data_IF_515139003782
#
_entry.id   IF_515139003782
#
_cell.length_a   1.000
_cell.length_b   1.000
_cell.length_c   1.000
_cell.angle_alpha   90.00
_cell.angle_beta   90.00
_cell.angle_gamma   90.00
#
_symmetry.space_group_name_H-M   'P 1'
#
loop_
_entity.id
_entity.type
_entity.pdbx_description
1 polymer ?
#
# COMPACT_ATOMS: atom_id res chain seq x y z
N UNK A 1 7.80 34.18 -73.57
CA UNK A 1 6.78 32.67 -73.14
C UNK A 1 7.63 31.73 -72.45
N UNK A 2 8.95 32.05 -72.16
CA UNK A 2 10.24 30.85 -71.97
C UNK A 2 10.03 30.84 -70.61
N UNK A 3 10.03 32.09 -70.26
CA UNK A 3 10.78 32.42 -68.21
C UNK A 3 9.64 31.47 -67.39
N UNK A 4 8.39 31.28 -67.69
CA UNK A 4 7.32 30.27 -66.99
C UNK A 4 7.57 29.48 -66.67
N UNK A 5 8.22 28.38 -67.61
CA UNK A 5 8.32 27.17 -67.66
C UNK A 5 9.65 26.49 -66.81
N UNK A 6 10.89 27.12 -67.01
CA UNK A 6 12.25 27.10 -66.25
C UNK A 6 11.61 27.30 -64.77
N UNK A 7 10.63 28.42 -64.09
CA UNK A 7 10.49 28.57 -62.57
C UNK A 7 9.17 27.24 -62.57
N UNK A 8 8.71 26.90 -63.04
CA UNK A 8 7.38 25.60 -62.82
C UNK A 8 8.58 24.46 -63.06
N UNK A 9 9.48 24.07 -63.66
CA UNK A 9 10.03 22.58 -63.44
C UNK A 9 10.88 22.78 -62.11
N UNK A 10 11.45 24.04 -61.92
CA UNK A 10 12.44 24.68 -60.47
C UNK A 10 11.29 24.13 -59.57
N UNK A 11 10.30 24.22 -59.36
CA UNK A 11 9.27 24.37 -58.32
C UNK A 11 8.87 22.74 -57.74
N UNK A 12 8.68 21.85 -59.34
CA UNK A 12 8.52 20.60 -58.97
C UNK A 12 9.54 20.08 -59.00
N UNK A 13 11.03 20.60 -59.56
CA UNK A 13 11.93 19.59 -58.92
C UNK A 13 12.41 19.96 -57.34
N UNK A 14 11.94 21.01 -56.63
CA UNK A 14 12.22 21.19 -54.70
C UNK A 14 10.89 20.87 -54.61
N UNK A 15 9.69 20.36 -55.17
CA UNK A 15 8.68 19.71 -54.18
C UNK A 15 9.48 18.29 -54.37
N UNK A 16 9.83 17.58 -55.23
CA UNK A 16 10.37 16.32 -55.25
C UNK A 16 11.18 15.89 -54.33
N UNK A 17 12.29 16.80 -54.46
CA UNK A 17 13.50 16.96 -53.33
C UNK A 17 12.88 16.68 -51.71
N UNK A 18 12.35 17.83 -51.36
CA UNK A 18 11.69 17.75 -50.37
C UNK A 18 10.48 16.06 -49.89
N UNK A 19 9.86 15.92 -50.73
CA UNK A 19 9.25 14.69 -50.68
C UNK A 19 10.47 13.77 -50.51
N UNK A 20 11.20 13.24 -51.24
CA UNK A 20 12.20 12.55 -50.98
C UNK A 20 12.86 12.01 -50.04
N UNK A 21 13.28 13.43 -49.35
CA UNK A 21 13.99 14.16 -47.66
C UNK A 21 13.00 13.40 -46.81
N UNK A 22 11.39 13.47 -46.79
CA UNK A 22 10.97 13.39 -45.94
C UNK A 22 9.95 11.81 -45.67
N UNK A 23 10.09 10.95 -47.23
CA UNK A 23 10.25 10.17 -47.46
C UNK A 23 11.11 9.33 -46.80
N UNK A 24 12.55 9.58 -46.48
CA UNK A 24 14.20 8.64 -46.28
C UNK A 24 14.17 9.16 -44.78
N UNK A 25 13.32 10.40 -43.91
CA UNK A 25 13.36 10.50 -42.66
C UNK A 25 12.23 9.60 -42.24
N UNK A 26 11.49 9.48 -42.47
CA UNK A 26 10.17 8.51 -42.12
C UNK A 26 10.39 6.73 -42.39
N UNK A 27 11.24 6.26 -43.55
CA UNK A 27 12.04 4.96 -43.58
C UNK A 27 12.96 4.96 -42.62
N UNK A 28 14.14 5.89 -42.18
CA UNK A 28 14.75 5.86 -41.54
C UNK A 28 14.11 5.84 -39.72
N UNK A 29 13.14 6.29 -39.27
CA UNK A 29 12.88 6.45 -37.78
C UNK A 29 12.02 5.29 -37.76
N UNK A 30 11.26 4.21 -38.87
CA UNK A 30 10.41 3.15 -39.03
C UNK A 30 11.59 1.87 -38.68
N UNK A 31 12.67 2.30 -39.73
CA UNK A 31 14.32 1.02 -39.15
C UNK A 31 14.87 0.88 -37.78
N UNK A 32 14.46 2.31 -37.48
CA UNK A 32 15.72 2.65 -35.93
C UNK A 32 14.62 1.88 -35.06
N UNK A 33 13.17 2.08 -35.13
CA UNK A 33 12.41 1.54 -34.51
C UNK A 33 12.08 0.48 -34.29
N UNK A 34 12.34 -0.84 -35.59
CA UNK A 34 12.67 -2.01 -35.68
C UNK A 34 13.61 -2.10 -35.13
N UNK A 35 15.16 -1.96 -35.04
CA UNK A 35 15.78 -2.55 -34.56
C UNK A 35 16.33 -2.02 -33.09
N UNK A 36 15.56 -1.12 -32.56
CA UNK A 36 15.15 -0.90 -30.89
C UNK A 36 14.33 -2.21 -30.71
N UNK A 37 13.44 -2.44 -31.14
CA UNK A 37 12.44 -3.55 -30.71
C UNK A 37 13.24 -5.12 -30.87
N UNK A 38 13.49 -5.10 -31.90
CA UNK A 38 14.50 -6.68 -31.82
C UNK A 38 15.94 -6.33 -31.31
N UNK A 39 16.39 -5.27 -30.93
CA UNK A 39 17.43 -5.49 -29.82
C UNK A 39 16.95 -5.67 -28.43
N UNK A 40 15.68 -5.11 -27.98
CA UNK A 40 14.68 -5.95 -26.99
C UNK A 40 14.28 -6.80 -26.79
N UNK A 41 13.99 -7.81 -28.29
CA UNK A 41 13.52 -9.03 -28.31
C UNK A 41 15.13 -9.60 -27.57
N UNK A 42 16.20 -9.50 -28.38
CA UNK A 42 17.53 -10.44 -27.62
C UNK A 42 18.25 -10.30 -26.60
N UNK A 43 17.76 -9.20 -26.04
CA UNK A 43 18.53 -9.28 -24.40
C UNK A 43 17.38 -10.04 -23.65
N UNK A 44 18.41 -10.74 -22.77
CA UNK A 44 17.63 -11.33 -21.54
C UNK A 44 17.30 -10.28 -20.36
N UNK A 45 16.55 -10.68 -19.41
CA UNK A 45 15.57 -10.25 -18.58
C UNK A 45 16.64 -8.87 -18.38
N UNK A 46 15.94 -8.00 -18.63
CA UNK A 46 17.21 -6.71 -17.93
C UNK A 46 16.90 -6.63 -16.68
N UNK A 47 18.43 -6.01 -15.72
CA UNK A 47 17.99 -5.81 -14.54
C UNK A 47 17.40 -4.97 -13.67
N UNK A 48 17.29 -4.20 -14.83
CA UNK A 48 15.97 -3.03 -14.18
C UNK A 48 14.70 -3.38 -14.39
N UNK A 49 14.62 -4.23 -15.40
CA UNK A 49 13.10 -5.13 -15.42
C UNK A 49 13.02 -5.84 -14.36
N UNK A 50 13.90 -6.67 -13.85
CA UNK A 50 13.70 -7.24 -12.59
C UNK A 50 13.26 -6.55 -11.31
N UNK A 51 14.45 -5.42 -10.89
CA UNK A 51 14.46 -4.47 -9.92
C UNK A 51 12.78 -4.21 -9.98
N UNK A 52 12.23 -3.82 -10.97
CA UNK A 52 10.62 -3.41 -10.67
C UNK A 52 9.63 -4.23 -10.42
N UNK A 53 9.99 -5.78 -11.98
CA UNK A 53 8.73 -6.32 -10.91
C UNK A 53 8.74 -6.66 -9.75
N UNK A 54 9.92 -7.14 -9.09
CA UNK A 54 9.94 -7.36 -7.30
C UNK A 54 9.82 -6.01 -7.07
N UNK A 55 9.73 -4.71 -7.02
CA UNK A 55 9.29 -3.53 -6.44
C UNK A 55 7.96 -3.13 -6.04
N UNK A 56 7.39 -4.11 -7.57
CA UNK A 56 5.86 -3.80 -8.17
C UNK A 56 5.42 -5.15 -8.21
N UNK A 57 5.96 -6.08 -7.75
CA UNK A 57 4.90 -7.45 -7.15
C UNK A 57 3.32 -7.52 -6.73
N UNK A 58 2.60 -8.18 -6.95
CA UNK A 58 0.91 -8.11 -6.96
C UNK A 58 0.87 -8.76 -5.49
N UNK A 59 2.16 -9.95 -5.11
CA UNK A 59 2.09 -10.35 -3.50
C UNK A 59 2.30 -9.54 -2.47
N UNK A 60 2.93 -7.90 -2.86
CA UNK A 60 3.20 -7.13 -1.87
C UNK A 60 1.96 -6.45 -1.33
N UNK A 61 1.53 -6.59 -0.35
CA UNK A 61 0.53 -5.55 0.39
C UNK A 61 0.82 -4.10 0.55
N UNK A 62 2.05 -3.60 0.80
CA UNK A 62 2.51 -2.07 0.73
C UNK A 62 3.58 -1.81 0.02
N UNK A 63 4.00 -0.57 -0.33
CA UNK A 63 5.26 -0.06 -1.13
C UNK A 63 6.75 -0.47 -0.23
N UNK A 64 7.37 -1.42 -1.02
CA UNK A 64 8.32 -1.68 -0.18
C UNK A 64 9.26 -0.99 -0.39
N UNK A 65 9.62 -0.27 0.52
CA UNK A 65 10.67 1.79 0.81
C UNK A 65 11.44 0.89 0.89
N UNK A 66 12.13 0.08 1.40
CA UNK A 66 13.40 -0.41 1.20
C UNK A 66 13.75 -0.39 -0.08
N UNK A 67 13.20 -1.51 -0.78
CA UNK A 67 13.88 -1.95 -2.13
C UNK A 67 13.92 -0.55 -2.94
N UNK A 68 12.56 0.75 -2.86
CA UNK A 68 12.36 1.44 -3.55
C UNK A 68 13.77 2.69 -3.39
N UNK A 69 14.05 2.57 -2.31
CA UNK A 69 15.31 3.86 -1.74
C UNK A 69 16.48 2.72 -2.15
N UNK A 70 16.65 1.54 -2.07
CA UNK A 70 18.24 0.92 -2.67
C UNK A 70 17.94 1.00 -4.31
N UNK A 71 16.72 0.74 -4.99
CA UNK A 71 16.41 1.43 -6.46
C UNK A 71 17.24 3.04 -6.84
N UNK A 72 16.93 3.55 -5.85
CA UNK A 72 17.05 5.52 -6.47
C UNK A 72 18.79 5.42 -6.24
N UNK A 73 19.21 4.54 -4.85
CA UNK A 73 20.57 4.43 -4.68
C UNK A 73 21.19 4.22 -6.10
N UNK A 74 20.93 2.87 -6.59
CA UNK A 74 21.39 2.00 -7.90
C UNK A 74 21.43 3.06 -9.26
N UNK A 75 20.61 3.50 -8.86
CA UNK A 75 20.41 4.72 -10.27
C UNK A 75 21.48 6.04 -10.17
N UNK A 76 21.48 6.65 -8.69
CA UNK A 76 22.57 7.54 -8.19
C UNK A 76 23.72 7.09 -8.59
N UNK A 77 24.37 5.99 -8.05
CA UNK A 77 25.42 5.15 -8.59
C UNK A 77 25.48 5.08 -9.67
N UNK A 78 24.73 4.94 -10.42
CA UNK A 78 24.88 4.55 -12.09
C UNK A 78 25.27 2.91 -12.01
N UNK A 79 24.61 2.17 -11.35
CA UNK A 79 24.37 1.06 -11.36
C UNK A 79 23.77 0.09 -12.02
N UNK A 80 22.61 0.99 -12.61
CA UNK A 80 21.42 0.66 -12.94
C UNK A 80 20.56 2.03 -13.77
N UNK A 81 20.79 1.95 -15.45
CA UNK A 81 20.34 2.66 -16.12
C UNK A 81 18.65 3.25 -15.77
N UNK A 82 18.75 4.68 -15.66
CA UNK A 82 17.58 5.47 -15.36
C UNK A 82 16.49 5.01 -16.22
N UNK A 83 17.27 5.67 -17.13
CA UNK A 83 15.95 4.97 -18.71
C UNK A 83 15.30 3.91 -18.70
N UNK A 84 16.35 2.64 -18.24
CA UNK A 84 15.60 1.40 -18.49
C UNK A 84 14.33 0.67 -17.10
N UNK A 85 14.91 1.66 -16.00
CA UNK A 85 14.02 1.55 -15.03
C UNK A 85 12.71 2.14 -14.86
N UNK A 86 13.20 3.51 -15.46
CA UNK A 86 12.12 4.25 -15.98
C UNK A 86 10.84 3.43 -16.74
N UNK A 87 11.26 2.64 -18.12
CA UNK A 87 10.63 2.18 -19.40
C UNK A 87 10.52 0.65 -18.79
N UNK A 88 10.73 0.35 -17.63
CA UNK A 88 10.21 -0.90 -17.01
C UNK A 88 8.86 -0.77 -15.88
N UNK A 89 9.07 0.59 -15.36
CA UNK A 89 7.94 0.98 -14.49
C UNK A 89 6.74 1.51 -15.48
N UNK A 90 6.90 2.19 -16.62
CA UNK A 90 5.63 2.63 -17.59
C UNK A 90 5.12 1.22 -17.45
N UNK A 91 6.13 0.04 -18.08
CA UNK A 91 5.21 -1.36 -18.28
C UNK A 91 4.79 -1.66 -17.80
N UNK A 92 5.15 -1.47 -16.40
CA UNK A 92 4.33 -1.74 -15.20
C UNK A 92 2.81 -0.98 -14.98
N UNK A 93 2.79 0.02 -14.89
CA UNK A 93 1.57 1.15 -14.93
C UNK A 93 0.14 0.79 -16.48
N UNK A 94 0.81 0.53 -17.34
CA UNK A 94 0.09 -0.53 -18.26
C UNK A 94 -0.08 -1.89 -18.05
N UNK A 95 -0.03 -2.27 -17.16
CA UNK A 95 -0.37 -3.83 -16.83
C UNK A 95 -1.68 -3.45 -16.11
N UNK A 96 -3.11 -4.33 -16.32
CA UNK A 96 -4.40 -4.25 -16.13
C UNK A 96 -4.65 -5.08 -14.71
N UNK A 97 -3.77 -4.75 -13.70
CA UNK A 97 -3.69 -4.85 -12.15
C UNK A 97 -3.41 -4.00 -11.38
N UNK A 98 -4.85 -3.17 -10.36
CA UNK A 98 -5.18 -2.51 -9.66
C UNK A 98 -3.49 -2.33 -8.72
N UNK A 99 -3.05 -3.24 -8.33
CA UNK A 99 -1.87 -3.33 -6.78
C UNK A 99 -0.65 -3.15 -8.22
N UNK A 100 -0.35 -4.04 -9.33
CA UNK A 100 0.77 -3.10 -9.74
C UNK A 100 0.72 -1.98 -10.16
N UNK A 101 -0.32 -1.56 -10.59
CA UNK A 101 0.26 -0.11 -11.27
C UNK A 101 -0.19 0.78 -10.21
N UNK A 102 -0.53 1.10 -9.15
CA UNK A 102 -0.49 1.63 -7.95
C UNK A 102 1.27 1.63 -7.17
N UNK A 103 1.60 0.57 -7.10
CA UNK A 103 3.42 0.34 -6.76
C UNK A 103 3.76 1.07 -7.51
N UNK A 104 3.02 0.59 -9.02
CA UNK A 104 4.14 1.01 -10.01
C UNK A 104 4.70 2.67 -10.19
N UNK A 105 3.84 3.55 -10.14
CA UNK A 105 3.04 4.62 -9.64
C UNK A 105 4.14 5.39 -8.28
N UNK A 106 3.70 4.71 -6.88
CA UNK A 106 4.45 4.62 -6.01
C UNK A 106 5.94 4.70 -6.25
N UNK A 107 6.60 3.75 -7.23
CA UNK A 107 7.88 3.89 -7.58
C UNK A 107 8.49 4.55 -8.14
N UNK A 108 7.33 5.56 -9.17
CA UNK A 108 7.36 6.36 -10.42
C UNK A 108 8.12 7.89 -9.43
N UNK A 109 6.73 7.80 -8.00
CA UNK A 109 7.01 9.18 -7.69
C UNK A 109 8.75 8.95 -6.77
N UNK A 110 8.72 7.72 -6.16
CA UNK A 110 9.75 7.60 -5.47
C UNK A 110 11.04 8.11 -6.24
N UNK A 111 11.46 7.63 -7.43
CA UNK A 111 12.66 7.69 -8.57
C UNK A 111 12.65 9.53 -8.92
N UNK A 112 11.27 10.20 -8.76
CA UNK A 112 11.37 11.40 -9.36
C UNK A 112 12.25 12.18 -8.49
N UNK A 113 11.36 11.94 -7.19
CA UNK A 113 11.66 12.50 -5.61
C UNK A 113 13.50 12.73 -5.49
N UNK A 114 13.73 11.15 -5.83
CA UNK A 114 15.61 10.90 -5.26
C UNK A 114 16.12 11.27 -6.57
N UNK A 115 16.02 11.17 -7.72
CA UNK A 115 16.78 10.48 -8.46
C UNK A 115 16.95 11.84 -9.92
N UNK A 116 18.59 12.75 -9.99
CA UNK A 116 18.07 14.07 -11.04
C UNK A 116 17.76 14.00 -12.24
N UNK A 117 18.00 12.31 -13.13
CA UNK A 117 17.32 12.35 -13.98
C UNK A 117 16.32 11.75 -14.31
N UNK A 118 15.38 11.80 -13.16
CA UNK A 118 14.01 10.79 -13.28
C UNK A 118 13.03 11.43 -13.99
N UNK A 119 12.75 13.13 -14.07
CA UNK A 119 11.92 13.96 -14.93
C UNK A 119 12.47 13.72 -16.12
N UNK A 120 13.43 14.28 -16.48
CA UNK A 120 14.04 14.05 -18.02
C UNK A 120 13.79 12.41 -18.52
N UNK A 121 13.72 11.65 -18.28
CA UNK A 121 13.94 10.23 -18.20
C UNK A 121 12.29 10.15 -18.60
N UNK A 122 11.20 10.41 -17.97
CA UNK A 122 9.59 10.45 -17.65
C UNK A 122 9.33 10.98 -19.37
N UNK A 123 9.63 12.01 -19.47
CA UNK A 123 8.90 12.84 -20.58
C UNK A 123 9.44 12.38 -21.68
N UNK A 124 11.25 11.67 -21.82
CA UNK A 124 12.18 11.10 -22.67
C UNK A 124 11.13 10.03 -22.97
N UNK A 125 10.51 8.99 -22.42
CA UNK A 125 10.07 7.57 -21.88
C UNK A 125 8.48 7.99 -22.24
N UNK A 126 8.09 9.19 -22.46
CA UNK A 126 6.76 9.63 -22.71
C UNK A 126 5.68 8.54 -21.28
N UNK A 127 5.85 8.97 -20.45
CA UNK A 127 5.04 7.98 -19.32
C UNK A 127 4.01 8.95 -19.10
N UNK A 128 3.89 9.95 -19.22
CA UNK A 128 3.15 11.14 -18.80
C UNK A 128 1.40 10.30 -19.69
N UNK A 129 2.05 10.27 -20.73
CA UNK A 129 1.03 9.21 -21.73
C UNK A 129 0.23 8.62 -21.42
N UNK A 130 0.76 7.41 -21.09
CA UNK A 130 0.78 6.17 -20.13
C UNK A 130 -0.36 6.33 -19.18
N UNK A 131 0.15 7.71 -18.72
CA UNK A 131 -0.89 8.29 -16.72
C UNK A 131 -2.20 8.68 -17.32
N UNK A 132 -1.80 9.39 -18.30
CA UNK A 132 -3.54 10.06 -19.12
C UNK A 132 -4.41 8.69 -19.62
N UNK A 133 -4.09 7.86 -20.54
CA UNK A 133 -4.50 6.64 -20.75
C UNK A 133 -5.05 6.06 -19.15
N UNK A 134 -4.25 5.90 -18.09
CA UNK A 134 -4.84 5.14 -16.98
C UNK A 134 -5.14 5.97 -16.48
N UNK A 135 -6.13 7.58 -16.49
CA UNK A 135 -6.75 8.71 -15.91
C UNK A 135 -8.24 8.07 -17.03
N UNK A 136 -8.09 7.92 -18.29
CA UNK A 136 -8.89 8.38 -19.12
C UNK A 136 -10.03 6.64 -19.00
N UNK A 137 -9.03 5.31 -18.65
CA UNK A 137 -9.49 4.20 -18.44
C UNK A 137 -10.66 4.22 -17.54
N UNK A 138 -12.63 4.10 -17.47
CA UNK A 138 -12.88 4.05 -16.90
C UNK A 138 -12.92 2.77 -16.11
N UNK A 139 -12.32 1.51 -16.01
CA UNK A 139 -11.80 0.37 -15.53
C UNK A 139 -11.09 0.67 -14.66
N UNK A 140 -10.27 2.22 -14.86
CA UNK A 140 -9.25 2.33 -13.33
C UNK A 140 -9.84 2.58 -12.16
N UNK A 141 -9.22 1.35 -10.70
CA UNK A 141 -9.39 1.41 -9.86
C UNK A 141 -8.90 3.08 -9.03
N UNK A 142 -10.40 3.85 -8.63
CA UNK A 142 -10.14 5.25 -8.02
C UNK A 142 -8.88 5.37 -7.27
N UNK A 143 -8.49 4.66 -6.51
CA UNK A 143 -7.13 4.70 -6.00
C UNK A 143 -5.43 5.27 -6.90
N UNK A 144 -5.83 4.35 -8.19
CA UNK A 144 -4.68 4.39 -9.32
C UNK A 144 -5.01 5.82 -9.47
N UNK A 145 -6.34 5.86 -10.26
CA UNK A 145 -6.74 7.41 -10.68
C UNK A 145 -5.90 8.73 -10.21
N UNK A 146 -6.79 8.62 -8.70
CA UNK A 146 -6.33 9.37 -7.69
C UNK A 146 -4.30 9.97 -7.50
N UNK A 147 -4.01 8.66 -7.08
CA UNK A 147 -2.07 8.59 -7.49
C UNK A 147 -1.89 9.29 -8.87
N UNK A 148 -2.29 8.80 -9.97
CA UNK A 148 -1.72 9.33 -11.26
C UNK A 148 -1.89 11.43 -11.38
N UNK A 149 -3.07 11.24 -10.92
CA UNK A 149 -3.39 12.47 -10.94
C UNK A 149 -2.63 13.91 -9.92
N UNK A 150 -2.30 13.04 -8.66
CA UNK A 150 -2.02 13.66 -7.68
C UNK A 150 -0.25 13.90 -8.30
N UNK A 151 0.28 12.79 -8.93
CA UNK A 151 1.64 12.83 -9.72
C UNK A 151 1.57 14.19 -10.62
N UNK A 152 0.89 14.04 -11.68
CA UNK A 152 0.84 15.36 -12.25
C UNK A 152 0.10 16.81 -12.03
N UNK A 153 -0.37 17.18 -10.97
CA UNK A 153 -0.71 17.98 -10.21
C UNK A 153 0.94 18.38 -9.95
N UNK A 154 1.34 17.28 -8.92
CA UNK A 154 2.30 18.16 -8.48
C UNK A 154 3.46 18.72 -9.27
N UNK A 155 3.59 17.70 -10.48
CA UNK A 155 4.91 18.20 -11.90
C UNK A 155 4.33 19.04 -11.81
N UNK A 156 3.40 19.33 -12.44
CA UNK A 156 2.74 20.40 -13.16
C UNK A 156 2.19 21.84 -12.56
N UNK A 157 2.21 22.14 -11.56
CA UNK A 157 2.74 22.67 -10.56
C UNK A 157 4.07 23.24 -10.42
N UNK A 158 5.00 22.47 -10.06
CA UNK A 158 6.43 22.85 -10.48
C UNK A 158 7.12 23.47 -11.19
N UNK A 159 6.45 24.82 -11.95
CA UNK A 159 6.76 25.46 -12.96
C UNK A 159 7.98 26.14 -12.52
N UNK A 160 9.08 26.19 -11.19
CA UNK A 160 10.27 26.58 -11.34
C UNK A 160 11.08 25.27 -11.48
N UNK A 161 11.07 24.65 -11.37
CA UNK A 161 11.83 23.30 -10.96
C UNK A 161 11.89 22.70 -12.62
N UNK A 162 10.53 22.69 -13.24
CA UNK A 162 10.73 21.69 -13.96
C UNK A 162 10.55 22.70 -15.19
N UNK A 163 10.77 24.14 -15.83
CA UNK A 163 10.45 24.97 -16.64
C UNK A 163 10.86 24.16 -18.19
N UNK A 164 11.67 23.61 -18.18
CA UNK A 164 13.27 23.38 -19.16
C UNK A 164 12.27 21.73 -19.51
N UNK A 165 11.14 21.43 -19.08
CA UNK A 165 10.49 20.07 -19.27
C UNK A 165 8.75 20.36 -19.35
N UNK A 166 8.31 21.33 -20.92
CA UNK A 166 7.22 21.82 -20.69
C UNK A 166 6.26 21.07 -20.71
N UNK A 167 6.40 19.64 -20.96
CA UNK A 167 4.99 18.62 -21.01
C UNK A 167 4.37 18.08 -19.70
N UNK A 168 5.31 18.55 -18.63
CA UNK A 168 4.32 18.21 -17.25
C UNK A 168 3.35 19.71 -17.27
N UNK A 169 3.87 20.99 -17.47
CA UNK A 169 2.74 22.04 -17.21
C UNK A 169 1.53 21.78 -18.25
N UNK A 170 2.07 21.22 -19.53
CA UNK A 170 1.06 21.56 -20.47
C UNK A 170 0.36 19.77 -20.40
N UNK A 171 0.41 18.58 -19.84
CA UNK A 171 -0.15 17.68 -19.75
C UNK A 171 -1.39 18.13 -18.65
N UNK A 172 -0.68 19.04 -17.26
CA UNK A 172 -1.69 19.00 -16.46
C UNK A 172 -2.90 20.22 -17.02
N UNK A 173 -2.65 21.50 -17.38
CA UNK A 173 -3.45 22.23 -18.08
C UNK A 173 -4.14 21.51 -18.64
N UNK A 174 -3.65 20.90 -19.65
CA UNK A 174 -4.80 19.91 -20.69
C UNK A 174 -5.97 19.19 -19.86
N UNK A 175 -5.60 18.48 -18.88
CA UNK A 175 -6.24 17.78 -17.86
C UNK A 175 -7.27 18.39 -17.56
N UNK A 176 -7.30 19.85 -16.66
CA UNK A 176 -8.34 20.70 -16.25
C UNK A 176 -8.77 21.11 -17.42
N UNK A 177 -8.48 21.95 -18.48
CA UNK A 177 -9.31 22.28 -19.33
C UNK A 177 -10.70 20.82 -19.87
N UNK A 178 -9.51 20.12 -19.61
CA UNK A 178 -11.06 18.78 -20.11
C UNK A 178 -11.99 18.57 -19.33
N UNK A 179 -11.82 19.42 -17.91
CA UNK A 179 -12.65 19.63 -16.76
C UNK A 179 -12.36 18.34 -15.96
N UNK A 180 -11.08 17.56 -15.58
CA UNK A 180 -10.87 16.61 -14.80
C UNK A 180 -10.48 16.87 -13.79
N UNK A 181 -11.28 17.01 -12.59
CA UNK A 181 -10.80 17.35 -10.86
C UNK A 181 -9.55 16.46 -10.24
N UNK A 182 -8.50 17.19 -9.76
CA UNK A 182 -7.35 16.62 -9.34
C UNK A 182 -7.84 16.48 -7.43
N UNK A 183 -7.02 15.29 -7.06
CA UNK A 183 -8.05 15.38 -5.61
C UNK A 183 -6.99 16.47 -5.21
N UNK A 184 -8.03 16.88 -3.59
CA UNK A 184 -7.32 18.21 -2.43
C UNK A 184 -7.76 18.91 -2.86
N UNK A 185 -8.29 19.72 -3.98
CA UNK A 185 -9.54 20.90 -4.38
C UNK A 185 -10.38 20.60 -3.59
N UNK A 186 -10.77 20.06 -2.59
CA UNK A 186 -12.53 20.30 -1.88
C UNK A 186 -12.46 21.14 -1.06
N UNK A 187 -12.65 23.13 -0.73
CA UNK A 187 -13.24 23.24 -0.41
C UNK A 187 -14.73 23.15 -0.44
N UNK A 188 -15.33 22.06 -0.88
CA UNK A 188 -16.35 22.00 -1.53
C UNK A 188 -16.87 20.45 -1.14
N UNK A 189 -16.03 19.97 -0.31
CA UNK A 189 -16.53 18.42 0.50
C UNK A 189 -17.31 19.24 1.96
N UNK A 190 -17.49 19.63 2.00
CA UNK A 190 -18.75 19.96 2.87
C UNK A 190 -19.90 19.37 2.00
N UNK A 191 -20.44 18.27 2.36
CA UNK A 191 -21.80 17.85 2.18
C UNK A 191 -22.69 18.77 3.50
N UNK A 192 -23.87 19.53 2.78
CA UNK A 192 -24.69 20.49 3.53
C UNK A 192 -24.98 20.31 5.33
N UNK A 193 -24.34 20.02 5.89
CA UNK A 193 -24.41 19.83 7.27
C UNK A 193 -25.49 20.56 7.70
N UNK A 194 -26.75 20.02 7.26
CA UNK A 194 -28.02 21.02 8.32
C UNK A 194 -27.63 21.10 9.91
N UNK A 195 -26.93 21.90 10.11
CA UNK A 195 -26.79 22.04 11.23
C UNK A 195 -27.65 23.77 12.02
N UNK A 196 -28.11 23.78 12.45
CA UNK A 196 -29.10 25.06 12.48
C UNK A 196 -28.51 26.31 13.02
N UNK A 197 -28.95 27.41 12.23
CA UNK A 197 -27.36 28.56 12.60
C UNK A 197 -26.67 29.25 14.14
N UNK A 198 -25.71 29.21 13.93
CA UNK A 198 -24.80 29.47 15.21
C UNK A 198 -25.43 30.78 15.84
N UNK A 199 -26.45 31.32 16.50
CA UNK A 199 -26.26 32.94 16.90
C UNK A 199 -25.31 33.16 17.89
N UNK A 200 -24.48 33.48 16.77
CA UNK A 200 -23.44 34.75 16.73
C UNK A 200 -22.62 35.79 16.38
N UNK A 201 -22.92 36.80 16.20
CA UNK A 201 -22.18 37.47 15.14
C UNK A 201 -21.04 37.91 15.51
N UNK A 202 -19.85 38.09 14.38
CA UNK A 202 -18.56 38.25 13.69
C UNK A 202 -18.49 39.40 13.21
N UNK A 203 -17.40 40.65 13.07
CA UNK A 203 -17.51 42.04 12.21
C UNK A 203 -16.82 41.71 11.00
N UNK A 204 -17.34 42.20 9.87
CA UNK A 204 -16.48 42.50 8.94
C UNK A 204 -15.30 42.81 8.64
N UNK A 205 -13.94 42.71 8.53
CA UNK A 205 -12.95 43.51 8.10
C UNK A 205 -12.41 43.74 7.20
N UNK A 206 -12.45 45.13 6.21
CA UNK A 206 -12.34 45.47 4.91
C UNK A 206 -10.63 44.48 4.49
N UNK A 207 -11.26 44.53 3.20
CA UNK A 207 -9.78 44.25 2.03
C UNK A 207 -9.26 46.05 1.86
N UNK A 208 -7.59 45.77 2.40
CA UNK A 208 -7.04 46.07 1.35
C UNK A 208 -5.32 46.83 2.12
N UNK A 209 -4.30 46.59 1.46
CA UNK A 209 -2.88 47.00 1.32
C UNK A 209 -2.10 45.75 2.37
N UNK A 210 -1.07 45.59 1.81
CA UNK A 210 0.01 46.36 1.01
C UNK A 210 1.06 44.93 0.53
N UNK A 211 1.48 44.98 -0.97
CA UNK A 211 2.56 44.32 -1.45
C UNK A 211 4.26 44.80 -0.33
N UNK A 212 4.69 43.45 0.19
CA UNK A 212 6.09 43.64 -0.20
C UNK A 212 6.55 42.52 0.72
N UNK A 213 6.87 41.20 0.26
CA UNK A 213 8.05 40.35 0.66
C UNK A 213 8.53 39.49 -0.68
N UNK A 214 9.62 40.07 -1.51
CA UNK A 214 10.58 39.05 -0.73
C UNK A 214 10.55 37.12 -1.45
N UNK A 215 11.75 37.57 -2.30
CA UNK A 215 11.96 36.23 -2.57
C UNK A 215 12.06 34.76 -1.17
N UNK A 216 10.86 34.01 -1.42
CA UNK A 216 11.73 32.42 -0.91
C UNK A 216 10.28 31.09 -1.28
N UNK A 217 10.96 30.71 -2.02
CA UNK A 217 10.65 29.21 -2.60
C UNK A 217 9.44 28.30 -1.36
N UNK A 218 8.03 28.41 -1.28
CA UNK A 218 7.10 27.53 -0.93
C UNK A 218 7.23 25.97 -1.04
N UNK A 219 8.65 25.23 -0.11
CA UNK A 219 8.47 24.73 0.69
C UNK A 219 7.46 24.51 1.31
N UNK A 220 6.21 23.50 1.31
CA UNK A 220 5.09 23.17 1.94
C UNK A 220 5.53 23.04 3.28
N UNK A 221 5.37 24.34 4.30
CA UNK A 221 5.79 24.01 5.59
C UNK A 221 3.92 24.07 6.02
N UNK A 222 4.30 23.33 7.48
CA UNK A 222 2.77 23.25 8.09
C UNK A 222 2.44 24.80 8.78
N UNK A 223 1.19 25.32 8.82
CA UNK A 223 0.42 26.64 9.16
C UNK A 223 0.63 26.12 10.61
N UNK A 224 0.48 27.08 11.47
CA UNK A 224 -0.15 27.06 13.06
C UNK A 224 -1.04 26.37 13.12
N UNK A 225 -2.27 26.46 12.88
CA UNK A 225 -3.12 26.25 12.50
C UNK A 225 -3.61 24.51 12.33
N UNK A 226 -2.38 23.75 10.89
CA UNK A 226 -2.25 22.84 10.76
C UNK A 226 -1.21 22.15 11.59
N UNK A 227 -0.60 22.60 11.93
CA UNK A 227 0.48 21.94 13.29
C UNK A 227 -0.51 21.70 14.24
N UNK A 228 -1.44 22.63 14.96
CA UNK A 228 -2.04 22.19 16.12
C UNK A 228 -3.11 21.57 16.37
N UNK A 229 -3.96 21.21 14.82
CA UNK A 229 -5.20 20.51 14.62
C UNK A 229 -4.55 18.91 14.42
N UNK A 230 -2.97 18.57 13.97
CA UNK A 230 -2.72 17.44 13.88
C UNK A 230 -2.22 16.68 15.07
N UNK A 231 -1.88 17.82 16.00
CA UNK A 231 -1.53 17.30 17.77
C UNK A 231 -2.87 16.81 18.22
N UNK A 232 -3.86 17.71 17.78
CA UNK A 232 -5.30 17.15 18.28
C UNK A 232 -6.08 15.90 18.20
N UNK A 233 -5.34 16.07 16.71
CA UNK A 233 -6.03 14.73 16.00
C UNK A 233 -5.23 13.30 16.68
N UNK A 234 -3.73 13.67 16.44
CA UNK A 234 -2.83 12.63 17.53
C UNK A 234 -3.14 12.44 18.85
N UNK A 235 -3.40 13.24 20.09
CA UNK A 235 -4.03 12.90 21.23
C UNK A 235 -5.18 12.29 21.25
N UNK A 236 -6.62 12.92 20.44
CA UNK A 236 -7.70 12.16 20.13
C UNK A 236 -7.24 11.07 19.82
N UNK A 237 -6.57 10.36 19.51
CA UNK A 237 -6.22 9.26 18.67
C UNK A 237 -5.70 8.12 20.01
N UNK A 238 -4.59 8.92 20.18
CA UNK A 238 -4.17 8.25 21.74
C UNK A 238 -5.37 7.88 22.43
N UNK A 239 -6.01 8.90 22.72
CA UNK A 239 -6.44 8.14 24.12
C UNK A 239 -7.76 7.61 23.95
N UNK A 240 -8.18 7.58 22.45
CA UNK A 240 -9.24 6.13 22.26
C UNK A 240 -8.84 5.10 22.28
N UNK A 241 -7.45 4.95 21.60
CA UNK A 241 -6.80 3.53 21.70
C UNK A 241 -6.37 3.12 23.13
N UNK A 242 -5.89 4.14 23.76
CA UNK A 242 -5.32 3.22 25.32
C UNK A 242 -7.05 3.41 26.04
N UNK A 243 -7.73 3.81 26.06
CA UNK A 243 -9.52 3.69 26.34
C UNK A 243 -9.77 2.02 26.00
N UNK A 244 -9.53 2.19 24.56
CA UNK A 244 -10.04 0.86 24.17
C UNK A 244 -9.42 -0.34 24.48
N UNK A 245 -8.17 -0.02 24.72
CA UNK A 245 -6.98 -1.29 25.30
C UNK A 245 -6.99 -1.65 26.91
N UNK A 246 -7.50 -0.91 27.39
CA UNK A 246 -7.77 -0.66 28.80
C UNK A 246 -9.03 -1.37 29.15
N UNK A 247 -10.18 -0.95 28.33
CA UNK A 247 -11.94 -1.34 28.46
C UNK A 247 -11.99 -2.84 27.94
N UNK A 248 -11.05 -3.32 27.46
CA UNK A 248 -11.91 -4.45 26.60
C UNK A 248 -10.82 -6.40 26.79
N UNK A 249 -11.33 -7.21 27.19
CA UNK A 249 -10.60 -8.38 26.69
C UNK A 249 -9.65 -8.49 26.08
N UNK A 250 -8.54 -8.58 26.62
CA UNK A 250 -7.25 -8.10 25.90
C UNK A 250 -7.03 -9.30 24.44
N UNK A 251 -7.70 -9.69 23.87
CA UNK A 251 -8.12 -10.45 22.95
C UNK A 251 -9.16 -10.19 21.92
N UNK A 252 -10.13 -9.76 22.34
CA UNK A 252 -11.38 -8.85 21.95
C UNK A 252 -10.77 -7.62 21.03
N UNK A 253 -10.41 -7.35 21.64
CA UNK A 253 -9.69 -5.60 21.35
C UNK A 253 -8.76 -5.77 19.94
N UNK A 254 -8.42 -6.90 19.86
CA UNK A 254 -7.47 -7.08 18.95
C UNK A 254 -7.79 -7.59 17.46
N UNK A 255 -9.05 -8.00 17.74
CA UNK A 255 -9.97 -8.42 16.57
C UNK A 255 -10.92 -7.21 15.88
N UNK A 256 -11.20 -6.24 16.63
CA UNK A 256 -11.57 -5.51 16.36
C UNK A 256 -11.49 -3.99 15.56
N UNK A 257 -12.51 -4.23 14.54
CA UNK A 257 -12.48 -2.94 13.25
C UNK A 257 -12.04 -1.68 13.76
N UNK A 258 -12.52 -1.08 15.14
CA UNK A 258 -12.46 -0.13 15.43
C UNK A 258 -11.06 -0.23 16.00
N UNK A 259 -10.44 -1.02 16.95
CA UNK A 259 -8.63 -1.01 17.19
C UNK A 259 -7.91 -0.88 16.28
N UNK A 260 -8.27 -1.86 14.90
CA UNK A 260 -7.39 -1.30 14.06
C UNK A 260 -7.16 -0.27 13.14
N UNK A 261 -8.40 0.11 13.08
CA UNK A 261 -8.62 1.68 12.62
C UNK A 261 -7.67 2.84 13.19
N UNK A 262 -8.50 3.16 14.78
CA UNK A 262 -7.09 3.85 15.43
C UNK A 262 -5.87 3.31 15.39
N UNK A 263 -5.18 2.17 15.35
CA UNK A 263 -3.84 2.05 15.00
C UNK A 263 -3.35 2.61 14.15
N UNK A 264 -4.35 2.23 13.25
CA UNK A 264 -3.61 3.15 11.87
C UNK A 264 -3.58 4.64 11.78
N UNK A 265 -4.33 5.00 12.36
CA UNK A 265 -4.39 6.77 12.55
C UNK A 265 -3.48 7.18 13.81
N UNK A 266 -3.05 6.37 14.58
CA UNK A 266 -1.82 6.64 15.31
C UNK A 266 -0.50 6.49 14.76
N UNK A 267 -0.97 5.34 13.94
CA UNK A 267 0.62 5.52 12.72
C UNK A 267 0.79 6.46 11.90
N UNK A 268 -0.49 6.94 11.34
CA UNK A 268 -0.79 8.08 10.23
C UNK A 268 -0.24 9.48 10.92
N UNK A 269 -0.78 9.50 11.97
CA UNK A 269 -0.11 10.48 13.22
C UNK A 269 0.98 10.82 13.64
N UNK A 270 1.88 9.78 14.03
CA UNK A 270 3.37 9.20 14.23
C UNK A 270 4.16 10.07 13.19
N UNK A 271 3.39 9.92 11.72
CA UNK A 271 4.30 9.77 10.61
C UNK A 271 4.28 12.06 10.51
N UNK A 272 3.29 12.11 10.85
CA UNK A 272 2.60 13.64 10.53
C UNK A 272 3.98 14.54 11.74
N UNK A 273 3.47 13.78 12.97
CA UNK A 273 4.01 14.44 13.94
C UNK A 273 5.89 14.63 13.60
N UNK A 274 6.36 13.31 12.84
CA UNK A 274 7.54 13.04 12.58
C UNK A 274 7.84 14.22 11.68
N UNK A 275 7.31 14.50 10.96
CA UNK A 275 7.36 15.94 9.68
C UNK A 275 7.35 16.77 10.69
N UNK A 276 6.87 17.14 11.18
CA UNK A 276 6.41 18.36 12.09
C UNK A 276 8.30 18.62 12.97
N UNK A 277 8.61 17.40 13.66
CA UNK A 277 9.98 17.04 14.23
C UNK A 277 10.98 17.89 13.65
N UNK A 278 10.92 16.92 12.01
CA UNK A 278 12.04 17.46 11.39
C UNK A 278 12.03 19.24 10.88
N UNK A 279 10.88 19.81 11.32
CA UNK A 279 10.49 21.30 10.52
C UNK A 279 10.83 22.39 11.30
N UNK A 280 10.84 21.61 12.61
CA UNK A 280 10.37 22.32 14.13
C UNK A 280 11.35 23.89 13.62
N UNK A 281 12.89 23.46 13.36
CA UNK A 281 14.02 24.28 13.33
C UNK A 281 14.23 24.50 14.81
N UNK A 282 14.48 26.03 15.03
CA UNK A 282 14.92 27.03 16.66
C UNK A 282 13.76 26.59 17.39
N UNK A 283 12.35 26.10 16.67
CA UNK A 283 11.47 26.70 17.91
C UNK A 283 11.52 25.44 18.85
N UNK A 284 12.25 25.69 20.11
CA UNK A 284 11.90 24.65 20.91
C UNK A 284 10.36 24.37 21.78
N UNK A 285 9.95 24.99 21.63
CA UNK A 285 8.41 24.95 22.37
C UNK A 285 7.73 23.76 21.86
N UNK A 286 7.78 24.37 20.25
CA UNK A 286 6.93 23.29 19.05
C UNK A 286 7.87 22.26 19.35
N UNK A 287 8.95 21.34 19.03
CA UNK A 287 9.67 20.51 19.28
C UNK A 287 9.41 19.85 20.31
N UNK A 288 8.98 20.31 21.66
CA UNK A 288 8.95 20.55 23.21
C UNK A 288 7.50 19.28 22.87
N UNK A 289 6.62 19.98 22.64
CA UNK A 289 4.86 19.42 22.13
C UNK A 289 5.04 18.34 21.35
N UNK A 290 6.12 18.61 20.18
CA UNK A 290 5.58 17.46 18.89
C UNK A 290 6.55 16.20 19.56
N UNK A 291 7.68 16.43 20.01
CA UNK A 291 8.19 14.93 20.66
C UNK A 291 7.44 14.40 22.06
N UNK A 292 7.06 15.16 22.51
CA UNK A 292 5.95 14.65 23.65
C UNK A 292 4.74 14.18 22.77
N UNK A 293 4.15 14.26 22.23
CA UNK A 293 3.24 13.75 21.27
C UNK A 293 3.19 12.60 20.63
N UNK A 294 4.90 12.71 20.16
CA UNK A 294 5.18 11.35 19.74
C UNK A 294 5.37 10.07 20.64
N UNK A 295 5.87 10.22 22.00
CA UNK A 295 6.14 9.67 23.47
C UNK A 295 5.07 8.95 23.16
N UNK A 296 3.52 9.73 23.59
CA UNK A 296 2.30 8.89 23.58
C UNK A 296 1.63 8.39 22.56
N UNK A 297 2.34 8.47 21.51
CA UNK A 297 1.89 7.88 19.86
C UNK A 297 2.47 6.71 20.57
N UNK A 298 4.25 6.57 20.37
CA UNK A 298 5.17 5.39 20.53
C UNK A 298 4.37 4.37 21.55
N UNK A 299 4.23 5.17 22.38
CA UNK A 299 3.87 3.95 24.10
C UNK A 299 2.71 3.68 24.14
N UNK A 300 1.20 4.07 22.99
CA UNK A 300 -0.14 3.28 23.00
C UNK A 300 0.15 1.86 21.83
N UNK A 301 1.23 2.57 20.97
CA UNK A 301 1.53 1.63 19.90
C UNK A 301 1.93 0.07 20.42
N UNK A 302 2.97 0.91 21.47
CA UNK A 302 3.77 -0.57 21.90
C UNK A 302 3.05 -1.22 22.95
N UNK A 303 1.86 -0.81 23.50
CA UNK A 303 0.98 -1.64 23.98
C UNK A 303 0.31 -2.58 23.14
N UNK A 304 -0.11 -2.11 22.20
CA UNK A 304 -1.30 -2.87 21.35
C UNK A 304 -0.07 -3.43 20.79
N UNK A 305 0.86 -3.78 20.57
CA UNK A 305 1.82 -4.82 19.67
C UNK A 305 2.02 -5.48 20.93
N UNK A 306 2.13 -5.07 22.32
CA UNK A 306 2.56 -6.55 23.55
C UNK A 306 1.48 -7.22 23.74
N UNK A 307 -0.07 -6.58 23.51
CA UNK A 307 -1.03 -7.22 23.23
C UNK A 307 -1.06 -8.21 22.33
N UNK A 308 -0.64 -7.79 21.05
CA UNK A 308 -0.43 -8.70 20.02
C UNK A 308 0.34 -10.06 19.62
N UNK A 309 1.67 -9.73 20.58
CA UNK A 309 2.52 -11.00 20.59
C UNK A 309 1.94 -12.18 21.23
N UNK A 310 2.09 -13.49 20.75
CA UNK A 310 1.89 -14.49 21.61
C UNK A 310 2.49 -14.51 22.88
N UNK A 311 2.40 -14.77 24.56
CA UNK A 311 2.27 -15.00 25.67
C UNK A 311 3.12 -16.22 24.95
N UNK A 312 4.94 -16.36 25.12
CA UNK A 312 6.26 -16.85 25.61
C UNK A 312 5.80 -17.46 27.36
N UNK A 313 5.44 -18.66 27.03
CA UNK A 313 5.41 -19.38 28.70
C UNK A 313 7.35 -19.48 28.65
N UNK A 314 7.83 -18.94 29.48
CA UNK A 314 8.98 -20.09 29.91
C UNK A 314 9.49 -20.81 29.94
N UNK A 315 9.65 -21.42 29.10
CA UNK A 315 10.26 -22.99 28.69
C UNK A 315 11.19 -23.05 29.95
N UNK A 316 11.43 -23.88 31.20
CA UNK A 316 12.33 -24.36 32.40
C UNK A 316 13.25 -24.90 31.91
N UNK A 317 14.86 -24.78 31.51
CA UNK A 317 15.59 -25.29 31.40
C UNK A 317 15.76 -26.73 31.62
N UNK A 318 15.05 -28.06 31.41
CA UNK A 318 16.04 -29.23 32.29
C UNK A 318 17.06 -29.32 32.19
N UNK A 319 17.66 -29.92 33.18
CA UNK A 319 19.20 -30.33 33.29
C UNK A 319 19.82 -30.94 32.25
N UNK A 320 20.61 -30.25 31.87
CA UNK A 320 22.00 -31.44 30.97
C UNK A 320 22.44 -32.49 31.41
N UNK A 321 22.11 -33.88 30.91
CA UNK A 321 22.82 -35.08 31.26
C UNK A 321 24.01 -34.82 30.29
N UNK A 322 25.61 -34.85 31.44
CA UNK A 322 26.42 -35.29 30.47
C UNK A 322 27.25 -36.32 30.22
N UNK A 323 27.57 -36.53 28.95
CA UNK A 323 27.47 -38.13 28.83
C UNK A 323 29.07 -38.11 29.10
N UNK A 324 29.57 -39.08 29.77
CA UNK A 324 30.74 -39.28 30.56
C UNK A 324 31.43 -40.23 28.89
N UNK A 325 32.84 -39.43 28.60
CA UNK A 325 33.82 -40.22 27.95
C UNK A 325 34.10 -41.73 28.68
N UNK A 326 34.37 -42.45 28.14
CA UNK A 326 35.02 -43.41 28.37
C UNK A 326 36.34 -43.74 27.48
N UNK A 327 37.54 -43.16 27.29
CA UNK A 327 38.99 -43.15 26.41
C UNK A 327 39.28 -45.06 26.68
N UNK A 328 39.75 -45.24 25.63
CA UNK A 328 40.20 -46.76 25.38
C UNK A 328 41.43 -47.01 25.80
N UNK A 329 41.11 -48.35 26.07
CA UNK A 329 42.95 -49.17 26.13
C UNK A 329 41.87 -50.94 25.26
N UNK A 330 43.18 -51.00 24.73
CA UNK A 330 43.00 -52.56 23.62
C UNK A 330 43.81 -53.37 24.47
N UNK A 331 43.84 -55.02 24.01
CA UNK A 331 43.08 -55.86 23.57
C UNK A 331 43.57 -57.02 24.66
N UNK A 332 42.67 -58.03 24.26
CA UNK A 332 43.36 -59.62 24.12
C UNK A 332 42.38 -60.49 23.96
N UNK A 333 42.29 -61.80 23.32
CA UNK A 333 41.97 -63.32 23.40
C UNK A 333 40.40 -63.62 23.45
N UNK A 334 40.21 -64.05 22.26
CA UNK A 334 39.66 -65.53 21.01
C UNK A 334 38.90 -66.13 21.89
N UNK A 335 37.60 -66.90 20.94
CA UNK A 335 37.31 -68.03 20.57
C UNK A 335 35.70 -68.29 21.13
N UNK A 336 34.87 -68.45 20.31
CA UNK A 336 34.10 -69.75 20.47
C UNK A 336 33.33 -70.20 21.63
N UNK A 337 32.13 -70.29 21.96
CA UNK A 337 31.26 -71.01 21.05
C UNK A 337 29.72 -71.64 21.26
N UNK A 338 28.88 -72.40 20.43
CA UNK A 338 27.74 -72.06 20.83
C UNK A 338 26.63 -72.82 21.62
N UNK A 339 25.46 -72.10 22.27
CA UNK A 339 24.58 -73.20 22.56
C UNK A 339 23.38 -72.85 22.70
N UNK A 340 22.58 -73.84 21.24
CA UNK A 340 20.85 -74.15 21.52
C UNK A 340 20.33 -74.39 22.67
N UNK A 341 18.98 -74.01 23.23
CA UNK A 341 18.23 -74.50 23.23
C UNK A 341 16.81 -73.97 23.14
N UNK A 342 15.76 -74.49 22.14
CA UNK A 342 14.18 -74.84 22.19
C UNK A 342 13.53 -75.97 23.11
N UNK A 343 12.44 -76.28 23.26
CA UNK A 343 11.49 -75.81 22.54
C UNK A 343 10.15 -75.62 23.48
N UNK A 344 9.00 -74.92 22.51
CA UNK A 344 7.27 -75.69 22.24
C UNK A 344 6.88 -76.50 23.97
N UNK A 345 5.36 -76.10 23.72
CA UNK A 345 4.47 -74.97 23.56
C UNK A 345 3.78 -75.27 23.84
N UNK A 346 2.45 -74.66 23.78
CA UNK A 346 0.74 -74.74 23.50
C UNK A 346 -0.01 -74.39 24.57
N UNK A 347 -1.16 -74.02 23.99
CA UNK A 347 -3.11 -73.86 24.86
C UNK A 347 -2.71 -72.99 25.76
N UNK A 348 -3.58 -71.91 26.27
CA UNK A 348 -4.74 -71.41 25.26
C UNK A 348 -6.09 -70.38 26.57
N UNK A 349 -6.58 -69.25 25.73
CA UNK A 349 -7.83 -68.91 26.71
C UNK A 349 -7.86 -67.24 26.19
N UNK A 350 -9.04 -67.25 25.59
CA UNK A 350 -9.50 -66.17 24.96
C UNK A 350 -9.73 -64.66 26.00
N UNK A 351 -9.50 -63.55 25.70
CA UNK A 351 -10.78 -62.55 25.83
C UNK A 351 -10.24 -60.93 24.94
N UNK A 352 -11.64 -60.32 24.75
CA UNK A 352 -11.71 -59.19 24.48
C UNK A 352 -10.59 -57.94 23.35
N UNK A 353 -11.28 -56.90 22.45
CA UNK A 353 -12.47 -56.22 22.22
C UNK A 353 -11.73 -54.52 22.49
N UNK A 354 -12.60 -54.37 21.83
CA UNK A 354 -12.59 -52.71 20.87
C UNK A 354 -11.67 -52.13 21.76
N UNK A 355 -11.47 -50.62 21.42
CA UNK A 355 -10.54 -49.60 21.94
C UNK A 355 -11.11 -48.43 21.48
N UNK A 356 -12.87 -48.68 21.69
CA UNK A 356 -13.76 -47.43 20.81
C UNK A 356 -14.06 -46.51 21.64
N UNK A 357 -14.65 -46.61 22.69
CA UNK A 357 -15.34 -46.37 24.35
C UNK A 357 -14.69 -45.10 24.87
N UNK A 358 -13.92 -44.02 24.35
CA UNK A 358 -12.81 -43.36 24.84
C UNK A 358 -13.63 -41.81 24.60
N UNK A 359 -14.49 -41.81 23.47
CA UNK A 359 -14.63 -40.36 23.07
C UNK A 359 -15.64 -40.08 23.12
N UNK A 360 -17.01 -41.25 23.54
CA UNK A 360 -18.51 -40.91 23.97
C UNK A 360 -18.83 -40.04 24.85
N UNK A 361 -17.32 -39.97 25.91
CA UNK A 361 -17.54 -39.29 27.03
C UNK A 361 -17.52 -37.68 27.21
N UNK A 362 -16.85 -37.27 26.18
CA UNK A 362 -16.45 -35.95 26.02
C UNK A 362 -17.92 -35.30 25.39
N UNK A 363 -18.25 -36.09 25.03
CA UNK A 363 -19.80 -35.27 24.03
C UNK A 363 -20.72 -34.88 25.00
N UNK A 364 -21.04 -35.82 25.88
CA UNK A 364 -21.68 -35.75 27.35
C UNK A 364 -21.15 -34.58 28.43
N UNK A 365 -20.71 -34.25 27.75
CA UNK A 365 -19.60 -33.27 28.66
C UNK A 365 -19.77 -31.23 28.45
N UNK A 366 -20.10 -31.37 26.96
CA UNK A 366 -19.83 -30.12 26.14
C UNK A 366 -21.50 -29.97 25.76
N UNK A 367 -22.01 -31.06 25.34
CA UNK A 367 -23.86 -30.40 24.73
C UNK A 367 -24.77 -31.08 26.11
N UNK A 368 -25.55 -30.27 27.12
CA UNK A 368 -25.91 -30.95 28.31
C UNK A 368 -27.09 -31.53 27.58
N UNK A 369 -27.36 -32.53 28.53
CA UNK A 369 -28.71 -33.73 28.50
C UNK A 369 -29.96 -33.03 27.70
N UNK A 370 -30.39 -33.09 26.61
CA UNK A 370 -31.58 -32.63 26.53
C UNK A 370 -32.53 -33.72 26.76
N UNK A 371 -33.36 -33.40 27.85
CA UNK A 371 -34.55 -34.28 28.08
C UNK A 371 -35.55 -34.60 26.71
N UNK A 372 -36.08 -35.50 27.07
CA UNK A 372 -36.91 -35.77 25.88
C UNK A 372 -38.04 -36.95 26.10
N UNK A 373 -39.02 -36.49 27.13
CA UNK A 373 -40.27 -37.64 26.93
C UNK A 373 -41.12 -37.89 26.47
N UNK A 374 -41.63 -39.18 26.32
CA UNK A 374 -42.73 -39.50 25.39
C UNK A 374 -43.89 -40.39 26.01
N UNK A 375 -44.66 -39.98 25.90
CA UNK A 375 -46.36 -40.69 26.39
C UNK A 375 -46.79 -39.37 26.70
N UNK A 376 -48.00 -39.04 26.20
CA UNK A 376 -48.96 -40.23 25.85
C UNK A 376 -49.78 -39.50 24.87
N UNK A 377 -50.87 -40.13 24.22
CA UNK A 377 -51.79 -39.71 23.06
C UNK A 377 -52.94 -39.06 23.87
N UNK A 378 -54.25 -38.82 23.05
CA UNK A 378 -55.22 -38.53 22.84
C UNK A 378 -56.11 -36.92 23.16
N UNK A 379 -57.15 -36.85 21.99
CA UNK A 379 -58.66 -35.93 21.83
C UNK A 379 -58.51 -34.57 21.89
N UNK A 380 -58.46 -34.03 20.33
CA UNK A 380 -59.15 -33.15 20.35
C UNK A 380 -61.05 -33.37 20.37
N UNK A 381 -61.75 -32.37 20.51
CA UNK A 381 -62.09 -31.60 19.57
C UNK A 381 -62.96 -29.93 19.93
N UNK A 382 -63.31 -29.20 18.85
CA UNK A 382 -64.12 -27.92 18.67
C UNK A 382 -63.92 -26.66 19.52
N UNK A 383 -64.38 -25.94 18.65
CA UNK A 383 -65.23 -25.22 17.62
C UNK A 383 -65.05 -23.48 17.45
N UNK A 384 -65.43 -23.20 16.72
CA UNK A 384 -65.70 -22.06 16.07
C UNK A 384 -65.08 -20.30 16.39
N UNK A 385 -64.47 -19.40 15.30
CA UNK A 385 -65.15 -18.75 14.37
C UNK A 385 -65.70 -17.22 14.68
N UNK A 386 -65.53 -16.03 13.86
CA UNK A 386 -65.49 -14.58 14.00
C UNK A 386 -65.06 -14.08 14.60
N UNK A 387 -64.57 -12.33 14.21
CA UNK A 387 -64.58 -11.72 13.39
C UNK A 387 -64.09 -9.96 13.71
N UNK A 388 -63.50 -9.70 13.19
CA UNK A 388 -63.62 -8.06 12.67
C UNK A 388 -63.11 -7.07 13.32
N UNK A 389 -62.18 -6.02 12.56
CA UNK A 389 -62.44 -5.10 12.27
C UNK A 389 -62.09 -3.88 13.78
N UNK A 390 -60.95 -2.79 13.64
CA UNK A 390 -60.90 -1.97 14.04
C UNK A 390 -60.76 -1.33 15.45
N UNK A 391 -59.59 -0.88 15.68
CA UNK A 391 -59.37 0.80 16.13
C UNK A 391 -58.24 1.39 16.11
N UNK A 392 -58.01 2.20 15.60
CA UNK A 392 -56.94 3.41 15.43
C UNK A 392 -56.85 3.80 16.78
N UNK A 393 -56.56 4.57 17.33
CA UNK A 393 -55.81 5.87 18.29
C UNK A 393 -54.70 6.52 18.64
N UNK A 394 -53.97 7.11 18.59
CA UNK A 394 -53.88 8.35 17.89
C UNK A 394 -51.94 8.10 18.92
#
# INVERSE_FOLDING_TARGET
MSDNLMEKVSAFGERLKIGGAEVGRKMSAGMSSMSFKVKELLQGPNQADKLVEDATAETLDEPDWAMNLDICDMIDHEKVSSVELIRGIKKRIMIKNARVQYLALVLLETCAKNCEKAFSEVAAERVLDEMVKLIDDPQTVVNNRNKALLLIEAWGESTSELRYLPVFEETYKSLKSRGIRFPGRDNESLVPIFTPPRSVSAPEVDTSLAQHIEYDIPLQSFTAEQTKEAFDVARNSVELLATVLSSSPQQDALQDDLTTTLVHQCRQSQLTVQRIIEKAGDNEALLFEALNVNDEIQKVLSKYEELKAPSVVPVIPEPAMIPVAVEPDSPVHAKEDALVRKPAGSRGGTHGGSNDDMMDDLDEMIFGKKGGGTSQVVHDPKKQQSSKDDLITF
#
